data_IF_353229343163
#
_entry.id   IF_353229343163
#
_cell.length_a   1.000
_cell.length_b   1.000
_cell.length_c   1.000
_cell.angle_alpha   90.00
_cell.angle_beta   90.00
_cell.angle_gamma   90.00
#
_symmetry.space_group_name_H-M   'P 1'
#
loop_
_entity.id
_entity.type
_entity.pdbx_description
1 polymer ?
#
# COMPACT_ATOMS: atom_id res chain seq x y z
N UNK A 1 -75.03 12.55 -20.14
CA UNK A 1 -73.45 11.59 -19.82
C UNK A 1 -72.86 12.02 -18.30
N UNK A 2 -72.79 11.39 -17.46
CA UNK A 2 -72.25 11.51 -16.14
C UNK A 2 -71.97 9.67 -15.81
N UNK A 3 -70.49 9.50 -15.53
CA UNK A 3 -69.54 8.56 -15.24
C UNK A 3 -70.11 8.12 -13.39
N UNK A 4 -70.58 7.37 -13.17
CA UNK A 4 -70.40 6.86 -11.50
C UNK A 4 -68.94 6.20 -11.14
N UNK A 5 -68.33 6.30 -10.39
CA UNK A 5 -66.57 5.87 -10.14
C UNK A 5 -67.71 5.33 -8.97
N UNK A 6 -66.66 3.81 -8.39
CA UNK A 6 -67.14 3.04 -7.73
C UNK A 6 -66.41 3.17 -6.93
N UNK A 7 -66.16 3.55 -5.65
CA UNK A 7 -65.11 3.16 -5.02
C UNK A 7 -64.70 2.07 -4.36
N UNK A 8 -63.67 1.18 -4.72
CA UNK A 8 -63.08 0.06 -4.10
C UNK A 8 -61.73 0.60 -2.87
N UNK A 9 -62.17 0.06 -1.68
CA UNK A 9 -61.35 0.02 -0.20
C UNK A 9 -60.95 -1.35 -0.22
N UNK A 10 -59.12 -1.05 -0.66
CA UNK A 10 -58.39 -1.90 -0.78
C UNK A 10 -58.03 -1.51 0.33
N UNK A 11 -57.96 -3.09 1.36
CA UNK A 11 -57.43 -3.14 2.41
C UNK A 11 -55.88 -3.59 2.48
N UNK A 12 -54.53 -2.70 2.66
CA UNK A 12 -53.15 -3.20 2.35
C UNK A 12 -53.16 -3.61 3.37
N UNK A 13 -53.09 -5.55 4.03
CA UNK A 13 -52.39 -6.08 5.17
C UNK A 13 -50.89 -6.14 5.00
N UNK A 14 -50.52 -5.28 5.94
CA UNK A 14 -49.10 -5.02 6.21
C UNK A 14 -48.68 -6.37 7.12
N UNK A 15 -48.08 -7.82 6.19
CA UNK A 15 -47.46 -8.23 6.54
C UNK A 15 -45.86 -7.34 6.84
N UNK A 16 -45.80 -8.03 8.16
CA UNK A 16 -44.61 -7.68 9.22
C UNK A 16 -43.64 -9.05 8.71
N UNK A 17 -42.79 -8.91 7.85
CA UNK A 17 -41.56 -9.88 7.34
C UNK A 17 -40.64 -9.69 8.09
N UNK A 18 -40.41 -10.78 9.25
CA UNK A 18 -39.35 -10.48 10.59
C UNK A 18 -37.26 -10.40 9.55
N UNK A 19 -37.35 -9.82 9.80
CA UNK A 19 -36.02 -9.72 9.28
C UNK A 19 -34.85 -10.87 9.25
N UNK A 20 -34.58 -11.37 8.43
CA UNK A 20 -33.25 -12.39 7.89
C UNK A 20 -32.22 -11.56 8.54
N UNK A 21 -31.68 -11.70 9.75
CA UNK A 21 -30.15 -11.24 9.65
C UNK A 21 -29.14 -12.18 9.02
N UNK A 22 -29.01 -11.91 7.48
CA UNK A 22 -27.93 -12.22 7.11
C UNK A 22 -26.59 -12.22 7.93
N UNK A 23 -26.38 -13.36 7.90
CA UNK A 23 -25.03 -13.76 9.03
C UNK A 23 -24.01 -14.13 7.86
N UNK A 24 -23.11 -13.25 7.70
CA UNK A 24 -21.92 -13.22 7.02
C UNK A 24 -21.63 -14.95 7.49
N UNK A 25 -21.67 -15.84 6.67
CA UNK A 25 -20.26 -16.98 6.36
C UNK A 25 -19.47 -16.95 6.27
N UNK A 26 -18.16 -17.24 7.54
CA UNK A 26 -17.37 -17.20 6.94
C UNK A 26 -16.36 -17.79 5.24
N UNK A 27 -16.23 -17.09 4.88
CA UNK A 27 -15.92 -18.13 3.43
C UNK A 27 -14.44 -18.95 4.05
N UNK A 28 -14.55 -20.07 2.80
CA UNK A 28 -13.52 -21.10 3.00
C UNK A 28 -12.36 -20.62 3.39
N UNK A 29 -11.69 -21.14 4.62
CA UNK A 29 -10.23 -20.54 4.99
C UNK A 29 -9.50 -21.55 3.96
N UNK A 30 -8.28 -20.26 3.48
CA UNK A 30 -7.64 -21.04 2.03
C UNK A 30 -6.46 -22.22 3.16
N UNK A 31 -6.92 -23.83 2.59
CA UNK A 31 -5.86 -24.60 3.72
C UNK A 31 -4.45 -23.77 3.55
N UNK A 32 -3.89 -23.47 4.71
CA UNK A 32 -2.83 -23.01 4.69
C UNK A 32 -2.02 -24.37 4.25
N UNK A 33 -1.02 -23.95 3.22
CA UNK A 33 -0.35 -25.12 2.51
C UNK A 33 1.02 -24.81 3.82
N UNK A 34 0.96 -25.72 5.15
CA UNK A 34 1.81 -26.08 5.87
C UNK A 34 3.33 -26.46 5.13
N UNK A 35 4.22 -25.86 5.64
CA UNK A 35 5.58 -25.83 4.88
C UNK A 35 5.83 -28.05 5.33
N UNK A 36 6.10 -28.59 4.30
CA UNK A 36 6.35 -29.80 4.31
C UNK A 36 7.55 -29.71 4.82
N UNK A 37 8.06 -30.39 6.57
CA UNK A 37 9.16 -30.64 6.70
C UNK A 37 9.77 -31.48 6.06
N UNK A 38 11.08 -30.83 5.30
CA UNK A 38 12.22 -31.97 4.36
C UNK A 38 12.95 -31.00 3.25
N UNK A 39 12.26 -30.05 2.89
CA UNK A 39 12.91 -29.47 1.62
C UNK A 39 14.17 -28.60 2.19
N UNK A 40 15.22 -29.41 1.80
CA UNK A 40 16.70 -28.88 1.95
C UNK A 40 16.48 -27.62 0.82
N UNK A 41 16.04 -26.71 1.15
CA UNK A 41 16.22 -25.65 0.28
C UNK A 41 17.87 -24.95 0.43
N UNK A 42 18.63 -25.20 -0.58
CA UNK A 42 20.32 -24.58 -0.38
C UNK A 42 19.74 -23.24 0.00
N UNK A 43 20.99 -22.50 0.63
CA UNK A 43 21.11 -21.88 1.45
C UNK A 43 20.83 -20.52 0.38
N UNK A 44 19.83 -19.67 0.37
CA UNK A 44 20.03 -18.55 -0.83
C UNK A 44 21.24 -17.66 -0.52
N UNK A 45 21.32 -16.60 -0.98
CA UNK A 45 22.88 -15.62 -0.75
C UNK A 45 22.70 -15.01 0.66
N UNK A 46 23.29 -15.24 1.15
CA UNK A 46 23.43 -14.64 2.83
C UNK A 46 23.23 -13.12 2.99
N UNK A 47 22.85 -12.33 3.47
CA UNK A 47 23.49 -11.60 3.63
C UNK A 47 24.60 -10.91 4.40
N UNK A 48 24.79 -9.99 4.04
CA UNK A 48 26.97 -9.66 4.37
C UNK A 48 27.43 -9.29 6.06
N UNK A 49 25.88 -9.47 6.73
CA UNK A 49 25.79 -9.23 8.14
C UNK A 49 25.38 -10.89 8.60
N UNK A 50 25.81 -11.47 9.59
CA UNK A 50 25.27 -12.80 10.34
C UNK A 50 23.75 -12.40 11.28
N UNK A 51 22.66 -12.42 10.35
CA UNK A 51 21.27 -11.76 11.07
C UNK A 51 20.64 -13.70 11.48
N UNK A 52 20.53 -13.09 13.19
CA UNK A 52 19.58 -14.23 13.57
C UNK A 52 18.14 -14.21 13.67
N UNK A 53 17.61 -14.88 14.19
CA UNK A 53 16.22 -15.18 14.26
C UNK A 53 15.76 -15.62 15.47
N UNK A 54 14.44 -15.63 16.06
CA UNK A 54 13.85 -16.20 16.94
C UNK A 54 13.28 -17.53 16.41
N UNK A 55 13.46 -18.45 17.17
CA UNK A 55 12.71 -20.21 16.65
C UNK A 55 11.27 -19.62 15.93
N UNK A 56 11.04 -20.36 14.60
CA UNK A 56 10.02 -19.83 13.95
C UNK A 56 10.28 -19.38 12.74
N UNK A 57 11.03 -18.07 12.54
CA UNK A 57 11.19 -17.42 11.95
C UNK A 57 12.70 -17.75 10.73
N UNK A 58 12.17 -17.05 9.68
CA UNK A 58 13.66 -17.08 8.59
C UNK A 58 13.53 -16.01 7.85
N UNK A 59 15.01 -15.41 8.05
CA UNK A 59 15.73 -14.37 6.99
C UNK A 59 16.46 -15.10 5.54
N UNK A 60 15.44 -14.07 4.51
CA UNK A 60 16.00 -14.91 3.37
C UNK A 60 16.59 -13.16 2.43
N UNK A 61 17.37 -13.30 1.80
CA UNK A 61 18.10 -12.35 0.81
C UNK A 61 16.63 -12.02 -0.35
N UNK A 62 16.25 -11.39 -0.78
CA UNK A 62 14.84 -11.25 -1.38
C UNK A 62 15.92 -10.43 -2.77
N UNK A 63 16.40 -9.17 -2.90
CA UNK A 63 17.30 -8.58 -4.17
C UNK A 63 18.54 -7.91 -3.04
N UNK A 64 19.49 -8.21 -4.16
CA UNK A 64 20.56 -7.20 -3.55
C UNK A 64 20.68 -5.76 -4.80
N UNK A 65 19.68 -5.55 -5.47
CA UNK A 65 19.82 -4.52 -6.78
C UNK A 65 18.39 -3.93 -6.25
N UNK A 66 18.52 -3.48 -5.19
CA UNK A 66 17.92 -1.88 -4.79
C UNK A 66 18.66 -1.07 -4.07
N UNK A 67 19.94 -0.62 -4.97
CA UNK A 67 20.66 0.68 -3.62
C UNK A 67 19.54 1.59 -3.08
N UNK A 68 20.11 1.99 -1.44
CA UNK A 68 18.98 2.79 -0.74
C UNK A 68 17.73 2.58 -0.90
N UNK A 69 17.38 1.39 -0.91
CA UNK A 69 15.58 0.90 -0.48
C UNK A 69 15.80 1.64 1.07
N UNK A 70 14.45 2.32 0.90
CA UNK A 70 14.10 2.88 2.10
C UNK A 70 12.72 2.20 2.70
N UNK A 71 12.29 2.14 1.93
CA UNK A 71 10.26 1.75 2.15
C UNK A 71 9.92 0.71 1.21
N UNK A 72 8.84 -0.60 1.44
CA UNK A 72 8.57 -0.95 1.04
C UNK A 72 6.42 -1.42 1.35
N UNK A 73 5.98 -1.99 0.04
CA UNK A 73 4.69 -2.30 0.56
C UNK A 73 4.50 -3.50 -0.72
N UNK A 74 3.88 -4.49 -0.31
CA UNK A 74 3.64 -5.64 -1.18
C UNK A 74 1.75 -5.40 -2.15
N UNK A 75 2.38 -5.24 -3.30
CA UNK A 75 0.95 -5.18 -4.02
C UNK A 75 -0.11 -6.24 -4.13
N UNK A 76 -1.33 -6.28 -4.79
CA UNK A 76 -2.35 -7.35 -4.52
C UNK A 76 -1.75 -8.54 -5.58
N UNK A 77 -1.29 -7.89 -6.28
CA UNK A 77 -0.42 -9.20 -7.01
C UNK A 77 0.58 -9.67 -6.39
N UNK A 78 1.34 -9.67 -5.63
CA UNK A 78 1.94 -10.10 -5.09
C UNK A 78 3.71 -9.56 -5.14
N UNK A 79 4.18 -8.19 -5.89
CA UNK A 79 5.01 -7.84 -6.27
C UNK A 79 5.34 -7.10 -4.85
N UNK A 80 6.78 -7.30 -4.90
CA UNK A 80 7.19 -6.22 -3.78
C UNK A 80 7.85 -4.67 -4.24
N UNK A 81 7.00 -3.76 -3.74
CA UNK A 81 6.94 -2.30 -4.11
C UNK A 81 8.20 -1.90 -2.99
N UNK A 82 9.62 -1.24 -3.81
CA UNK A 82 10.17 -0.32 -2.97
C UNK A 82 10.90 0.49 -3.43
N UNK A 83 10.87 2.20 -2.50
CA UNK A 83 11.35 3.21 -2.85
C UNK A 83 13.18 3.14 -2.85
N UNK A 84 13.27 3.86 -3.66
CA UNK A 84 15.07 4.27 -3.51
C UNK A 84 14.76 5.86 -3.51
N UNK A 85 14.78 6.17 -2.49
CA UNK A 85 14.55 7.71 -2.01
C UNK A 85 15.90 8.79 -2.97
N UNK A 86 17.08 8.20 -2.59
CA UNK A 86 17.77 9.44 -3.53
C UNK A 86 17.90 9.02 -5.04
N UNK A 87 17.43 8.09 -5.86
CA UNK A 87 17.78 7.78 -6.86
C UNK A 87 16.12 8.22 -7.40
N UNK A 88 15.21 9.03 -7.14
CA UNK A 88 14.10 9.41 -7.56
C UNK A 88 13.21 8.01 -8.01
N UNK A 89 13.55 7.36 -7.59
CA UNK A 89 12.68 6.12 -8.43
C UNK A 89 11.66 5.17 -7.03
N UNK A 90 10.92 4.57 -7.68
CA UNK A 90 10.38 3.27 -7.24
C UNK A 90 10.16 2.15 -8.10
N UNK A 91 10.92 0.86 -7.55
CA UNK A 91 10.83 -0.25 -8.21
C UNK A 91 10.36 -1.46 -7.71
N UNK A 92 9.46 -2.02 -8.56
CA UNK A 92 8.77 -3.59 -8.40
C UNK A 92 10.32 -4.81 -8.59
N UNK A 93 9.70 -5.45 -7.91
CA UNK A 93 10.68 -6.90 -7.20
C UNK A 93 9.44 -7.89 -7.59
N UNK A 94 9.86 -9.06 -8.76
CA UNK A 94 8.40 -9.53 -8.95
C UNK A 94 8.71 -10.97 -8.20
N UNK A 95 7.26 -12.09 -8.08
CA UNK A 95 7.82 -13.05 -7.05
C UNK A 95 8.81 -13.99 -8.53
N UNK A 96 9.96 -14.73 -7.53
CA UNK A 96 10.45 -15.01 -8.56
C UNK A 96 11.92 -14.42 -9.16
N UNK A 97 11.68 -13.26 -9.10
CA UNK A 97 12.90 -12.87 -9.34
C UNK A 97 14.15 -13.15 -8.86
N UNK A 98 15.56 -13.46 -9.67
CA UNK A 98 16.38 -13.72 -8.28
C UNK A 98 16.69 -12.93 -7.69
N UNK A 99 18.12 -13.29 -6.83
CA UNK A 99 18.44 -11.74 -5.87
C UNK A 99 19.20 -11.08 -6.55
N UNK A 100 19.92 -11.83 -7.57
CA UNK A 100 20.89 -10.40 -7.98
C UNK A 100 20.00 -10.26 -9.54
N UNK A 101 18.84 -10.44 -9.72
CA UNK A 101 17.89 -9.97 -11.09
C UNK A 101 17.88 -8.58 -10.40
N UNK A 102 17.49 -8.06 -11.82
CA UNK A 102 17.18 -6.66 -11.39
C UNK A 102 15.64 -6.15 -11.66
N UNK A 103 15.18 -5.16 -10.73
CA UNK A 103 13.83 -4.96 -10.26
C UNK A 103 13.49 -4.39 -11.38
N UNK A 104 12.38 -4.05 -11.79
CA UNK A 104 11.60 -3.13 -12.89
C UNK A 104 11.50 -2.02 -12.23
N UNK A 105 11.96 -0.70 -12.74
CA UNK A 105 11.62 0.72 -12.37
C UNK A 105 10.12 0.95 -12.92
N UNK A 106 9.15 1.25 -12.23
CA UNK A 106 7.93 1.60 -12.39
C UNK A 106 7.67 3.10 -12.00
N UNK A 107 8.58 3.79 -11.82
CA UNK A 107 8.13 4.99 -11.33
C UNK A 107 9.88 6.09 -11.23
N UNK A 108 9.91 6.50 -12.20
CA UNK A 108 11.42 7.62 -11.92
C UNK A 108 11.14 9.08 -12.11
N UNK A 109 12.31 10.05 -11.78
CA UNK A 109 11.95 10.81 -11.12
C UNK A 109 11.30 11.97 -10.68
N UNK A 110 10.84 11.09 -9.47
CA UNK A 110 10.02 11.48 -8.37
C UNK A 110 11.40 12.34 -7.22
N UNK A 111 10.58 13.58 -6.73
CA UNK A 111 11.25 14.32 -5.76
C UNK A 111 11.15 13.41 -4.63
N UNK A 112 12.61 12.30 -4.01
CA UNK A 112 12.63 11.83 -2.48
C UNK A 112 11.66 10.83 -2.66
N UNK A 113 10.80 9.66 -3.61
CA UNK A 113 10.31 8.76 -2.77
C UNK A 113 10.36 8.46 -1.81
N UNK A 114 9.48 7.87 -0.87
CA UNK A 114 9.62 7.48 0.58
C UNK A 114 8.10 6.53 0.97
N UNK A 115 7.18 6.83 1.28
CA UNK A 115 6.32 6.07 1.94
C UNK A 115 5.31 5.62 0.72
N UNK A 116 4.59 4.53 1.26
CA UNK A 116 4.57 3.33 -0.43
C UNK A 116 3.27 2.74 0.54
N UNK A 117 2.18 3.18 -0.73
CA UNK A 117 0.77 2.32 0.38
C UNK A 117 -0.42 2.00 -0.81
N UNK A 118 -0.85 0.89 -1.14
CA UNK A 118 -2.00 0.46 -1.79
C UNK A 118 -3.38 0.44 -1.08
N UNK A 119 -4.29 1.08 -1.93
CA UNK A 119 -5.75 1.28 -1.57
C UNK A 119 -6.13 0.45 -3.08
N UNK A 120 -6.55 -0.70 -2.91
CA UNK A 120 -7.05 -1.65 -3.93
C UNK A 120 -5.61 -1.89 -4.78
N UNK A 121 -6.04 -1.46 -6.18
CA UNK A 121 -4.62 -1.80 -6.92
C UNK A 121 -4.09 -0.30 -7.13
N UNK A 122 -4.37 0.74 -6.58
CA UNK A 122 -3.97 1.93 -7.00
C UNK A 122 -2.65 2.26 -6.07
N UNK A 123 -1.42 2.44 -6.15
CA UNK A 123 -0.56 2.86 -5.49
C UNK A 123 0.14 3.98 -5.16
N UNK A 124 -0.31 4.85 -3.71
CA UNK A 124 0.31 5.96 -3.30
C UNK A 124 1.83 6.02 -3.01
N UNK A 125 2.29 7.21 -3.63
CA UNK A 125 3.81 7.42 -2.87
C UNK A 125 3.73 8.83 -2.36
N UNK A 126 4.25 9.00 -1.15
CA UNK A 126 4.69 9.81 -1.12
C UNK A 126 5.86 10.44 -1.31
N UNK A 127 6.46 11.67 -1.57
CA UNK A 127 7.38 12.14 -1.89
C UNK A 127 7.55 13.27 -1.15
N UNK A 128 8.90 13.90 -0.89
CA UNK A 128 9.25 15.22 -0.11
C UNK A 128 8.26 16.30 -0.57
N UNK A 129 7.71 16.70 -1.77
CA UNK A 129 7.07 17.28 -1.77
C UNK A 129 4.98 17.57 -2.08
N UNK A 130 5.36 16.38 -1.95
CA UNK A 130 3.51 15.78 -1.91
C UNK A 130 2.95 14.53 -2.16
N UNK A 131 2.44 14.08 -2.94
CA UNK A 131 1.84 13.06 -2.99
C UNK A 131 1.17 12.52 -4.30
N UNK A 132 1.97 11.43 -4.56
CA UNK A 132 1.96 11.22 -6.56
C UNK A 132 0.87 9.39 -6.09
N UNK A 133 0.10 9.09 -7.23
CA UNK A 133 -0.18 7.55 -7.46
C UNK A 133 -0.25 7.18 -9.02
N UNK A 134 -0.08 6.05 -8.81
CA UNK A 134 0.06 5.27 -10.17
C UNK A 134 -1.39 3.99 -9.75
N UNK A 135 -2.11 4.86 -10.81
CA UNK A 135 -3.56 4.26 -10.48
C UNK A 135 -3.90 2.48 -11.17
N UNK A 136 -4.37 1.64 -11.03
CA UNK A 136 -4.34 0.32 -11.17
C UNK A 136 -3.67 -0.11 -11.89
N UNK A 137 -2.12 -0.59 -10.49
CA UNK A 137 -1.36 -1.02 -10.59
C UNK A 137 -1.49 -2.61 -10.99
N UNK A 138 -0.59 -3.80 -11.50
CA UNK A 138 0.42 -3.35 -12.48
C UNK A 138 0.11 -2.78 -13.92
N UNK A 139 -1.22 -2.71 -14.51
CA UNK A 139 -1.63 -2.04 -15.52
C UNK A 139 -1.37 -0.89 -15.73
N UNK A 140 -1.42 0.23 -15.03
CA UNK A 140 -1.44 1.57 -15.33
C UNK A 140 0.07 1.86 -14.60
N UNK A 141 0.95 2.56 -15.73
CA UNK A 141 2.29 3.28 -14.88
C UNK A 141 2.60 4.49 -15.02
N UNK A 142 1.45 5.40 -15.68
CA UNK A 142 1.73 6.96 -15.29
C UNK A 142 1.31 7.00 -13.92
N UNK A 143 2.25 7.66 -13.96
CA UNK A 143 2.29 8.83 -12.57
C UNK A 143 1.65 9.74 -12.13
N UNK A 144 0.81 10.08 -11.67
CA UNK A 144 0.16 11.09 -11.79
C UNK A 144 -0.01 12.03 -9.99
N UNK A 145 0.41 13.33 -10.39
CA UNK A 145 0.57 14.07 -9.11
C UNK A 145 -1.26 13.78 -8.15
N UNK A 146 -1.28 13.64 -7.20
CA UNK A 146 -2.40 14.07 -6.19
C UNK A 146 -2.31 15.22 -5.50
N UNK A 147 -1.28 15.53 -4.79
CA UNK A 147 -1.16 16.65 -3.96
C UNK A 147 0.47 16.92 -3.97
N UNK A 148 0.20 18.33 -4.40
CA UNK A 148 1.88 18.75 -4.52
C UNK A 148 1.96 20.09 -3.44
N UNK A 149 3.07 20.71 -3.02
CA UNK A 149 3.10 21.84 -2.37
C UNK A 149 3.22 21.68 -0.53
N UNK A 150 3.57 20.50 -0.06
CA UNK A 150 4.35 19.90 1.36
C UNK A 150 5.83 21.04 1.44
N UNK A 151 6.10 22.02 2.19
CA UNK A 151 7.36 22.00 2.64
C UNK A 151 8.25 21.48 2.26
N UNK A 152 9.09 21.98 1.48
CA UNK A 152 10.28 21.42 1.37
C UNK A 152 11.54 22.02 2.69
N UNK A 153 11.09 20.77 3.37
CA UNK A 153 11.77 21.17 4.80
C UNK A 153 13.48 20.68 4.49
N UNK A 154 14.14 20.78 5.73
CA UNK A 154 15.74 20.28 5.43
C UNK A 154 15.89 19.03 5.59
N UNK A 155 16.82 18.31 6.93
CA UNK A 155 17.16 16.79 6.92
C UNK A 155 15.95 15.74 7.34
N UNK A 156 14.87 16.33 7.68
CA UNK A 156 14.01 15.50 7.78
C UNK A 156 13.01 14.80 6.93
N UNK A 157 13.18 15.40 5.42
CA UNK A 157 12.37 15.15 4.61
C UNK A 157 11.48 14.01 3.73
N UNK A 158 11.93 12.60 4.61
CA UNK A 158 10.96 11.79 5.03
C UNK A 158 9.96 11.40 4.91
N UNK A 159 8.82 11.13 3.87
CA UNK A 159 7.49 11.36 3.88
C UNK A 159 6.87 9.65 4.40
N UNK A 160 6.15 9.17 5.51
CA UNK A 160 5.70 8.26 5.37
C UNK A 160 4.40 8.17 5.39
N UNK A 161 3.56 7.07 4.67
CA UNK A 161 2.48 6.90 4.15
C UNK A 161 1.09 5.98 4.62
N UNK A 162 -0.05 6.32 5.55
CA UNK A 162 -0.36 5.17 5.65
C UNK A 162 -1.97 5.83 5.28
N UNK A 163 -2.91 4.40 4.45
CA UNK A 163 -4.42 4.96 4.14
C UNK A 163 -4.93 4.19 5.14
N UNK A 164 -6.27 4.51 5.88
CA UNK A 164 -7.41 3.77 6.44
C UNK A 164 -8.43 3.46 5.51
N UNK A 165 -9.26 2.22 6.17
CA UNK A 165 -10.18 1.87 5.64
C UNK A 165 -11.37 2.83 4.72
N UNK A 166 -11.64 3.89 5.19
CA UNK A 166 -12.50 4.81 4.63
C UNK A 166 -11.81 5.68 3.32
N UNK A 167 -10.63 5.44 3.41
CA UNK A 167 -9.52 5.99 2.18
C UNK A 167 -8.83 7.73 2.99
N UNK A 168 -9.12 7.58 4.15
CA UNK A 168 -8.38 8.88 4.46
C UNK A 168 -6.78 9.22 4.62
N UNK A 169 -6.24 9.62 4.20
CA UNK A 169 -4.55 9.78 3.49
C UNK A 169 -3.60 9.90 4.73
N UNK A 170 -2.92 9.67 5.06
CA UNK A 170 -1.86 10.18 6.51
C UNK A 170 -0.90 9.92 6.20
N UNK A 171 -0.09 11.15 6.42
CA UNK A 171 1.46 11.38 5.51
C UNK A 171 1.94 12.09 6.75
N UNK A 172 3.83 11.58 7.33
CA UNK A 172 4.10 12.45 8.04
C UNK A 172 5.09 13.51 7.42
N UNK A 173 4.78 14.69 8.59
CA UNK A 173 5.67 15.41 8.38
C UNK A 173 6.63 15.53 9.77
N UNK A 174 7.96 15.87 8.84
CA UNK A 174 8.76 15.88 9.86
C UNK A 174 9.26 17.54 10.04
N UNK A 175 10.08 17.96 11.20
CA UNK A 175 10.46 19.32 11.23
C UNK A 175 11.37 19.73 10.10
N UNK A 176 11.73 20.77 10.05
CA UNK A 176 13.07 21.46 9.01
C UNK A 176 14.29 21.34 9.60
N UNK A 177 14.10 21.18 11.16
CA UNK A 177 15.59 21.40 11.91
C UNK A 177 15.36 20.44 13.28
N UNK A 178 16.70 20.64 13.73
CA UNK A 178 16.77 19.47 14.85
C UNK A 178 16.34 20.39 16.52
N UNK A 179 16.82 21.64 16.16
CA UNK A 179 16.29 22.51 17.65
C UNK A 179 15.89 24.06 16.99
N UNK A 180 14.86 24.50 16.89
CA UNK A 180 14.75 25.74 16.30
C UNK A 180 12.67 26.12 16.95
N UNK A 181 12.42 26.81 16.19
CA UNK A 181 11.02 27.66 16.55
C UNK A 181 10.54 27.32 14.91
N UNK A 182 9.99 26.38 14.80
CA UNK A 182 9.21 26.37 13.63
C UNK A 182 7.78 26.94 13.60
N UNK A 183 7.71 27.90 12.23
CA UNK A 183 7.00 28.91 12.11
C UNK A 183 5.81 28.16 11.26
N UNK A 184 6.27 27.20 10.53
CA UNK A 184 5.73 26.47 9.15
C UNK A 184 4.50 25.48 9.52
N UNK A 185 3.31 25.77 9.62
CA UNK A 185 2.32 24.87 10.40
C UNK A 185 2.54 23.94 9.53
N UNK A 186 3.01 23.27 8.48
CA UNK A 186 3.12 22.12 7.95
C UNK A 186 3.91 21.56 8.25
N UNK A 187 5.22 21.57 8.97
CA UNK A 187 6.35 20.88 9.73
C UNK A 187 5.57 20.57 11.21
N UNK A 188 6.37 19.68 11.49
CA UNK A 188 6.15 19.09 13.01
C UNK A 188 7.36 19.53 13.82
#
# INVERSE_FOLDING_TARGET
MMKRFSWVCVLIAVSLAAGCTSSAMPGPANPMVQPTPGSTQTPGPQPPMALTTQSGFKITMVSTQVPGARFMAVAPNGDLIVSETNNGQVVAIKPGTPVDGSPTVIASGLPRPHGLAFNGNDLYIATWTGISVIRNYPTGIAVQTLYSGLTENGDHNNRSLAIASNGTLFESSGSDCNICSESDAQLA
#
